data_IF_973662044795
#
_entry.id   IF_973662044795
#
_cell.length_a   1.000
_cell.length_b   1.000
_cell.length_c   1.000
_cell.angle_alpha   90.00
_cell.angle_beta   90.00
_cell.angle_gamma   90.00
#
_symmetry.space_group_name_H-M   'P 1'
#
loop_
_entity.id
_entity.type
_entity.pdbx_description
1 polymer ?
#
# COMPACT_ATOMS: atom_id res chain seq x y z
N UNK A 1 -1.52 4.20 -11.10
CA UNK A 1 -0.51 5.33 -10.22
C UNK A 1 0.31 3.94 -9.30
N UNK A 2 1.92 4.57 -8.96
CA UNK A 2 2.46 4.02 -8.54
C UNK A 2 2.95 4.50 -7.44
N UNK A 3 3.09 3.81 -5.73
CA UNK A 3 3.44 4.31 -5.09
C UNK A 3 4.92 4.03 -4.44
N UNK A 4 5.48 4.97 -4.00
CA UNK A 4 6.91 4.66 -3.60
C UNK A 4 6.65 4.17 -2.17
N UNK A 5 6.96 3.56 -1.19
CA UNK A 5 6.93 2.82 0.13
C UNK A 5 8.54 2.67 0.26
N UNK A 6 9.27 3.93 0.96
CA UNK A 6 10.76 4.24 1.45
C UNK A 6 11.61 3.38 0.35
N UNK A 7 12.52 2.87 -0.02
CA UNK A 7 13.84 3.03 -0.92
C UNK A 7 13.57 1.85 -2.19
N UNK A 8 13.10 0.98 -1.53
CA UNK A 8 12.93 0.07 -2.92
C UNK A 8 11.71 -0.57 -3.16
N UNK A 9 10.23 -0.24 -2.20
CA UNK A 9 9.23 -0.81 -2.35
C UNK A 9 8.51 0.42 -2.97
N UNK A 10 7.98 -0.37 -4.45
CA UNK A 10 6.95 0.44 -5.43
C UNK A 10 5.49 -0.61 -5.08
N UNK A 11 4.69 0.25 -5.39
CA UNK A 11 3.18 -0.63 -5.52
C UNK A 11 2.32 0.35 -5.89
N UNK A 12 1.53 -0.63 -7.22
CA UNK A 12 0.34 0.23 -7.86
C UNK A 12 -0.72 -0.24 -7.28
N UNK A 13 -0.96 0.97 -7.83
CA UNK A 13 -2.50 1.30 -6.82
C UNK A 13 -3.62 0.81 -7.61
N UNK A 14 -3.53 0.65 -8.83
CA UNK A 14 -4.78 0.45 -9.85
C UNK A 14 -5.39 -0.81 -9.67
N UNK A 15 -4.83 -1.95 -8.72
CA UNK A 15 -5.54 -3.19 -8.81
C UNK A 15 -5.60 -3.64 -7.57
N UNK A 16 -5.17 -2.90 -6.36
CA UNK A 16 -5.44 -3.02 -4.78
C UNK A 16 -6.70 -2.89 -4.59
N UNK A 17 -6.60 -4.43 -4.12
CA UNK A 17 -8.13 -4.20 -3.13
C UNK A 17 -8.29 -3.94 -2.09
N UNK A 18 -7.54 -4.26 -1.06
CA UNK A 18 -7.37 -4.33 0.21
C UNK A 18 -5.85 -3.95 0.74
N UNK A 19 -5.67 -3.04 1.90
CA UNK A 19 -4.61 -3.02 2.64
C UNK A 19 -5.01 -2.92 4.01
N UNK A 20 -3.78 -3.74 4.65
CA UNK A 20 -3.90 -3.92 6.37
C UNK A 20 -2.99 -4.12 6.89
N UNK A 21 -3.14 -3.24 8.21
CA UNK A 21 -1.70 -3.64 9.20
C UNK A 21 -1.85 -4.74 9.45
N UNK A 22 -0.46 -5.47 9.54
CA UNK A 22 -0.55 -6.93 10.30
C UNK A 22 0.73 -6.54 11.22
N UNK A 23 0.84 -6.40 12.13
CA UNK A 23 1.48 -6.08 12.97
C UNK A 23 3.41 -5.89 12.78
N UNK A 24 3.98 -5.12 12.67
CA UNK A 24 4.72 -4.96 11.75
C UNK A 24 4.94 -4.64 9.88
N UNK A 25 3.96 -5.17 9.54
CA UNK A 25 3.88 -5.56 8.36
C UNK A 25 2.26 -4.60 7.65
N UNK A 26 2.49 -4.59 6.20
CA UNK A 26 1.04 -3.88 5.73
C UNK A 26 0.90 -5.43 4.62
N UNK A 27 -0.22 -6.13 4.85
CA UNK A 27 -0.60 -6.78 3.63
C UNK A 27 -1.44 -5.93 2.74
N UNK A 28 -0.94 -6.40 1.21
CA UNK A 28 -1.36 -5.67 0.36
C UNK A 28 -2.35 -6.71 -0.58
N UNK A 29 -3.27 -7.20 -0.83
CA UNK A 29 -4.34 -7.82 -1.51
C UNK A 29 -4.52 -6.91 -2.88
N UNK A 30 -4.65 -7.94 -3.77
CA UNK A 30 -5.14 -7.21 -5.32
C UNK A 30 -6.24 -8.12 -5.52
N UNK A 31 -6.50 -7.69 -7.03
CA UNK A 31 -7.45 -8.34 -8.20
C UNK A 31 -6.66 -10.04 -8.49
N UNK A 32 -5.64 -10.06 -8.04
CA UNK A 32 -4.78 -11.14 -8.67
C UNK A 32 -4.68 -11.68 -7.68
N UNK A 33 -4.51 -12.77 -6.78
CA UNK A 33 -4.02 -13.12 -5.96
C UNK A 33 -2.53 -13.65 -5.90
N UNK A 34 -2.18 -14.02 -7.25
CA UNK A 34 -0.73 -14.07 -7.07
C UNK A 34 -0.10 -13.27 -6.63
N UNK A 35 -0.36 -11.76 -7.15
CA UNK A 35 -0.01 -10.49 -6.52
C UNK A 35 0.10 -10.13 -5.35
N UNK A 36 -0.80 -10.63 -4.58
CA UNK A 36 -0.79 -10.18 -2.95
C UNK A 36 0.59 -10.79 -2.18
N UNK A 37 0.75 -9.39 -1.44
CA UNK A 37 2.11 -9.55 -0.98
C UNK A 37 1.72 -8.95 0.60
N UNK A 38 3.38 -8.96 1.53
CA UNK A 38 3.47 -8.74 2.58
C UNK A 38 4.86 -7.89 2.58
N UNK A 39 4.65 -6.41 2.98
CA UNK A 39 5.60 -5.45 2.69
C UNK A 39 6.31 -5.47 4.26
N UNK A 40 7.11 -5.30 4.51
CA UNK A 40 7.37 -5.69 5.87
C UNK A 40 8.57 -4.90 6.54
N UNK A 41 8.46 -3.86 7.54
CA UNK A 41 8.48 -2.78 8.48
C UNK A 41 9.91 -2.89 9.54
N UNK A 42 11.04 -2.52 9.66
CA UNK A 42 11.64 -2.90 10.57
C UNK A 42 11.01 -1.83 11.97
N UNK A 43 10.61 -0.59 11.75
CA UNK A 43 9.96 0.23 12.39
C UNK A 43 8.46 0.24 12.27
N UNK A 44 7.65 -0.10 13.14
CA UNK A 44 6.18 0.49 13.27
C UNK A 44 5.34 1.41 12.51
N UNK A 45 6.35 2.35 13.02
CA UNK A 45 6.18 4.34 12.42
C UNK A 45 5.97 4.27 10.83
N UNK A 46 7.59 3.52 10.43
CA UNK A 46 8.07 3.85 9.14
C UNK A 46 6.53 2.66 8.73
N UNK A 47 5.95 1.76 8.93
CA UNK A 47 4.57 0.83 8.43
C UNK A 47 3.78 2.25 8.24
N UNK A 48 3.48 2.68 9.64
CA UNK A 48 2.36 3.54 9.96
C UNK A 48 2.38 4.83 9.00
N UNK A 49 3.48 5.35 8.30
CA UNK A 49 3.89 6.23 7.46
C UNK A 49 3.39 6.11 6.05
N UNK A 50 3.96 4.72 5.41
CA UNK A 50 3.98 4.13 4.50
C UNK A 50 2.09 3.41 4.72
N UNK A 51 1.19 3.83 5.29
CA UNK A 51 0.25 3.44 5.29
C UNK A 51 -0.29 4.57 5.01
N UNK A 52 -0.08 5.60 5.79
CA UNK A 52 -1.11 6.66 5.35
C UNK A 52 -0.58 7.23 3.69
N UNK A 53 0.70 7.24 3.89
CA UNK A 53 0.80 7.65 2.57
C UNK A 53 0.23 6.84 1.24
N UNK A 54 -0.04 5.92 1.42
CA UNK A 54 -0.64 4.51 0.25
C UNK A 54 -2.40 5.36 0.59
N UNK A 55 -2.95 5.24 1.72
CA UNK A 55 -4.11 5.59 1.56
C UNK A 55 -4.86 6.90 0.84
N UNK A 56 -4.03 8.21 1.10
CA UNK A 56 -4.07 9.49 0.90
C UNK A 56 -3.84 9.30 -0.92
N UNK A 57 -3.09 8.29 -1.22
CA UNK A 57 -2.98 8.27 -2.85
C UNK A 57 -3.69 7.33 -3.58
N UNK A 58 -4.86 6.28 -2.43
CA UNK A 58 -5.89 5.87 -2.81
C UNK A 58 -7.08 6.69 -2.83
N UNK A 59 -6.88 7.47 -1.84
CA UNK A 59 -8.44 8.76 -1.92
C UNK A 59 -7.91 9.46 -3.32
N UNK A 60 -7.28 10.06 -3.50
CA UNK A 60 -6.58 10.84 -4.43
C UNK A 60 -6.90 10.33 -5.75
N UNK A 61 -6.61 9.06 -6.08
CA UNK A 61 -6.93 8.35 -7.88
C UNK A 61 -8.46 8.15 -7.48
N UNK A 62 -9.27 7.91 -6.95
CA UNK A 62 -11.00 8.11 -6.56
C UNK A 62 -11.65 9.18 -6.98
N UNK A 63 -10.99 10.45 -6.40
CA UNK A 63 -11.35 12.06 -6.64
C UNK A 63 -11.42 11.49 -8.37
N UNK A 64 -10.02 11.59 -8.87
CA UNK A 64 -9.73 11.48 -10.00
C UNK A 64 -10.18 10.91 -11.20
N UNK A 65 -11.29 9.28 -10.52
CA UNK A 65 -12.02 8.94 -11.48
C UNK A 65 -13.40 9.32 -11.18
N UNK A 66 -13.93 10.37 -10.59
CA UNK A 66 -15.34 10.90 -10.24
C UNK A 66 -15.34 12.16 -11.22
#
# INVERSE_FOLDING_TARGET
MWVRLGDEEILNLHHVLSIKKAGGNLEVRYNNPTQNRTIRFSDPQDRDAAFERIMENLIKLRLAME
#
